data_IF_343163735221
#
_entry.id   IF_343163735221
#
_cell.length_a   1.000
_cell.length_b   1.000
_cell.length_c   1.000
_cell.angle_alpha   90.00
_cell.angle_beta   90.00
_cell.angle_gamma   90.00
#
_symmetry.space_group_name_H-M   'P 1'
#
loop_
_entity.id
_entity.type
_entity.pdbx_description
1 polymer ?
#
# COMPACT_ATOMS: atom_id res chain seq x y z
N UNK A 1 -17.01 -22.87 3.28
CA UNK A 1 -16.70 -21.68 4.15
C UNK A 1 -15.30 -20.68 3.50
N UNK A 2 -15.81 -19.55 2.39
CA UNK A 2 -14.26 -19.25 1.85
C UNK A 2 -13.59 -17.94 2.99
N UNK A 3 -12.76 -18.78 3.46
CA UNK A 3 -11.69 -17.92 4.95
C UNK A 3 -11.61 -16.60 3.89
N UNK A 4 -12.00 -15.29 4.50
CA UNK A 4 -11.55 -14.19 4.15
C UNK A 4 -10.10 -14.17 4.01
N UNK A 5 -9.22 -13.16 3.41
CA UNK A 5 -7.84 -13.10 3.62
C UNK A 5 -7.36 -12.69 4.81
N UNK A 6 -6.44 -13.64 4.91
CA UNK A 6 -5.60 -13.44 6.59
C UNK A 6 -4.36 -13.01 6.49
N UNK A 7 -4.05 -12.34 7.56
CA UNK A 7 -2.76 -11.63 7.84
C UNK A 7 -1.52 -11.88 7.11
N UNK A 8 -1.91 -13.74 7.24
CA UNK A 8 -0.37 -14.58 6.54
C UNK A 8 -0.40 -14.77 5.19
N UNK A 9 -1.68 -14.50 4.04
CA UNK A 9 -1.78 -14.36 3.08
C UNK A 9 -1.22 -12.99 2.68
N UNK A 10 -1.42 -11.91 3.22
CA UNK A 10 -0.99 -10.54 3.08
C UNK A 10 0.65 -10.64 3.20
N UNK A 11 1.05 -10.81 4.27
CA UNK A 11 3.07 -10.86 4.94
C UNK A 11 3.83 -11.97 3.48
N UNK A 12 2.99 -12.73 2.90
CA UNK A 12 3.51 -13.98 1.54
C UNK A 12 3.04 -12.49 0.45
N UNK A 13 2.42 -11.88 0.34
CA UNK A 13 2.40 -10.91 -0.60
C UNK A 13 3.34 -10.35 -0.69
N UNK A 14 3.61 -9.47 0.55
CA UNK A 14 4.17 -8.78 0.39
C UNK A 14 6.30 -9.08 0.29
N UNK A 15 6.10 -10.20 0.78
CA UNK A 15 7.22 -10.92 0.22
C UNK A 15 7.81 -10.63 -1.07
N UNK A 16 6.57 -11.39 -1.72
CA UNK A 16 6.38 -11.49 -3.16
C UNK A 16 6.90 -10.20 -3.82
N UNK A 17 6.27 -9.05 -3.67
CA UNK A 17 5.94 -8.47 -4.49
C UNK A 17 7.24 -6.97 -4.00
N UNK A 18 8.12 -7.28 -3.00
CA UNK A 18 9.19 -6.52 -2.46
C UNK A 18 10.07 -6.13 -3.34
N UNK A 19 10.82 -6.82 -4.32
CA UNK A 19 11.57 -6.34 -5.47
C UNK A 19 11.28 -5.69 -6.08
N UNK A 20 9.84 -5.39 -6.41
CA UNK A 20 9.21 -4.81 -7.83
C UNK A 20 8.23 -3.93 -7.67
N UNK A 21 7.67 -3.65 -6.15
CA UNK A 21 7.23 -2.23 -5.59
C UNK A 21 8.32 -1.50 -4.96
N UNK A 22 8.14 -0.32 -5.09
CA UNK A 22 8.54 1.00 -4.31
C UNK A 22 8.02 1.01 -2.42
N UNK A 23 8.93 1.21 -1.67
CA UNK A 23 8.56 1.58 -0.37
C UNK A 23 8.19 3.00 -0.55
N UNK A 24 7.17 3.61 -0.98
CA UNK A 24 6.21 5.18 -0.80
C UNK A 24 6.55 5.63 0.78
N UNK A 25 7.19 6.94 1.11
CA UNK A 25 7.09 7.51 1.90
C UNK A 25 5.88 7.52 2.53
N UNK A 26 5.67 7.69 4.21
CA UNK A 26 4.57 8.10 4.62
C UNK A 26 5.12 9.14 5.30
N UNK A 27 4.23 10.62 5.11
CA UNK A 27 4.67 11.94 5.82
C UNK A 27 3.32 12.36 6.46
N UNK A 28 3.95 13.31 7.90
CA UNK A 28 2.97 14.57 8.36
C UNK A 28 2.42 14.67 7.29
N UNK A 29 1.00 15.29 7.68
CA UNK A 29 0.24 16.30 6.95
C UNK A 29 -0.51 17.56 7.92
N UNK A 30 0.48 18.33 8.24
CA UNK A 30 -0.24 19.28 8.82
C UNK A 30 -1.62 19.97 8.57
N UNK A 31 -2.15 20.17 7.16
CA UNK A 31 -3.00 20.95 7.15
C UNK A 31 -4.52 19.76 7.14
N UNK A 32 -4.01 18.79 6.95
CA UNK A 32 -5.48 17.90 7.08
C UNK A 32 -5.74 17.53 8.27
N UNK A 33 -4.09 17.32 9.13
CA UNK A 33 -4.28 17.27 10.89
C UNK A 33 -4.92 18.82 11.26
N UNK A 34 -4.88 19.62 10.95
CA UNK A 34 -5.71 21.27 11.31
C UNK A 34 -6.87 21.05 11.01
N UNK A 35 -7.31 20.63 10.06
CA UNK A 35 -8.59 20.22 9.56
C UNK A 35 -9.66 18.92 10.15
N UNK A 36 -9.01 17.95 10.67
CA UNK A 36 -9.44 16.94 10.65
C UNK A 36 -9.18 16.94 12.66
N UNK A 37 -8.84 17.56 12.90
CA UNK A 37 -8.52 17.64 14.56
C UNK A 37 -7.40 16.85 15.38
N UNK A 38 -6.70 16.12 14.41
CA UNK A 38 -5.86 15.15 14.57
C UNK A 38 -4.86 14.55 13.96
N UNK A 39 -4.19 13.74 14.26
CA UNK A 39 -2.64 13.67 13.83
C UNK A 39 -3.14 12.86 12.36
N UNK A 40 -2.58 13.53 10.92
CA UNK A 40 -2.49 12.88 9.79
C UNK A 40 -1.29 12.45 9.63
N UNK A 41 -1.33 11.24 8.64
CA UNK A 41 -0.22 11.01 7.85
C UNK A 41 -0.88 10.48 6.42
N UNK A 42 0.03 10.92 5.63
CA UNK A 42 -0.53 10.42 4.11
C UNK A 42 0.67 9.41 3.78
N UNK A 43 0.23 8.23 3.06
CA UNK A 43 1.22 6.88 2.46
C UNK A 43 0.60 7.62 0.78
N UNK A 44 2.36 7.95 0.22
CA UNK A 44 2.25 8.89 -0.92
C UNK A 44 2.30 7.57 -1.97
N UNK A 45 1.19 6.42 -2.06
CA UNK A 45 1.12 6.04 -3.39
C UNK A 45 1.21 6.21 -4.70
N UNK A 46 0.89 7.60 -4.37
CA UNK A 46 1.29 7.97 -6.11
C UNK A 46 2.21 8.27 -6.63
N UNK A 47 3.68 8.12 -5.58
CA UNK A 47 5.24 7.74 -5.95
C UNK A 47 4.99 6.27 -6.60
N UNK A 48 4.20 5.41 -6.11
CA UNK A 48 4.71 3.88 -6.93
C UNK A 48 4.85 4.13 -8.44
N UNK A 49 5.23 3.23 -8.97
CA UNK A 49 5.62 2.73 -10.36
C UNK A 49 4.77 3.31 -11.36
N UNK A 50 3.19 3.33 -11.57
CA UNK A 50 2.88 3.15 -12.05
C UNK A 50 1.60 4.82 -11.19
N UNK A 51 1.90 5.41 -10.85
CA UNK A 51 1.47 6.64 -10.37
C UNK A 51 -0.04 6.17 -9.20
N UNK A 52 0.23 4.87 -9.27
CA UNK A 52 -0.79 4.43 -7.83
C UNK A 52 -0.67 3.08 -7.42
N UNK A 53 -1.41 2.78 -6.16
CA UNK A 53 -1.28 1.64 -5.11
C UNK A 53 -1.33 0.33 -6.32
N UNK A 54 -1.83 0.25 -7.49
CA UNK A 54 -2.29 -0.79 -8.22
C UNK A 54 -1.45 -1.50 -8.54
N UNK A 55 -0.26 -1.29 -8.60
CA UNK A 55 0.95 -2.14 -9.10
C UNK A 55 1.50 -2.83 -7.55
N UNK A 56 0.95 -3.29 -6.70
CA UNK A 56 0.96 -3.96 -5.30
C UNK A 56 0.18 -5.09 -6.08
N UNK A 57 -0.88 -5.30 -5.93
CA UNK A 57 -1.74 -5.74 -6.60
C UNK A 57 -1.68 -6.39 -8.08
N UNK A 58 -1.49 -5.98 -8.92
CA UNK A 58 -1.14 -6.43 -10.79
C UNK A 58 -0.04 -7.63 -10.81
N UNK A 59 0.97 -7.61 -9.72
CA UNK A 59 1.91 -8.95 -9.88
C UNK A 59 1.72 -10.16 -9.82
N UNK A 60 -0.01 -10.17 -8.80
CA UNK A 60 -0.87 -11.79 -8.46
C UNK A 60 -1.44 -11.83 -9.42
N UNK A 61 -2.16 -10.93 -10.43
CA UNK A 61 -3.05 -11.31 -11.70
C UNK A 61 -1.98 -11.38 -13.19
N UNK A 62 -0.83 -11.46 -13.03
CA UNK A 62 -0.36 -11.80 -14.25
C UNK A 62 0.68 -13.11 -14.36
N UNK A 63 0.81 -13.50 -12.85
CA UNK A 63 1.75 -14.86 -12.75
C UNK A 63 0.62 -16.05 -12.36
N UNK A 64 -0.59 -16.23 -13.03
CA UNK A 64 -1.51 -16.98 -13.24
C UNK A 64 -1.36 -17.55 -14.74
#
# INVERSE_FOLDING_TARGET
MHTLIGIFEIEAAAGLIAPHVVRTPTVPSPGLGALLGAPVTVKLELLQRTGSFKARGRRRSCCR
#
